data_IF_109954979355
#
_entry.id   IF_109954979355
#
_cell.length_a   1.000
_cell.length_b   1.000
_cell.length_c   1.000
_cell.angle_alpha   90.00
_cell.angle_beta   90.00
_cell.angle_gamma   90.00
#
_symmetry.space_group_name_H-M   'P 1'
#
loop_
_entity.id
_entity.type
_entity.pdbx_description
1 polymer ?
#
# COMPACT_ATOMS: atom_id res chain seq x y z
N UNK A 1 0.67 7.53 19.16
CA UNK A 1 1.24 7.17 17.43
C UNK A 1 0.55 6.89 16.80
N UNK A 2 0.87 7.95 15.30
CA UNK A 2 0.30 7.11 14.06
C UNK A 2 0.41 5.99 13.37
N UNK A 3 -1.12 5.12 13.47
CA UNK A 3 -1.40 3.66 12.69
C UNK A 3 -1.97 4.09 11.92
N UNK A 4 -1.53 3.15 10.65
CA UNK A 4 -1.90 3.16 9.31
C UNK A 4 -2.72 1.90 9.08
N UNK A 5 -3.59 1.47 8.64
CA UNK A 5 -3.82 0.47 7.70
C UNK A 5 -3.01 0.45 5.95
N UNK A 6 -3.10 -0.45 5.73
CA UNK A 6 -2.38 0.10 3.70
C UNK A 6 -3.24 -0.73 2.82
N UNK A 7 -3.49 -0.36 1.95
CA UNK A 7 -4.09 -1.09 0.34
C UNK A 7 -3.35 -0.90 -0.93
N UNK A 8 -2.77 -1.51 -1.10
CA UNK A 8 -2.43 -1.70 -2.26
C UNK A 8 -3.46 -2.08 -3.93
N UNK A 9 -3.39 -0.97 -4.50
CA UNK A 9 -4.51 -0.56 -5.49
C UNK A 9 -3.86 -1.05 -6.91
N UNK A 10 -4.39 -1.32 -8.06
CA UNK A 10 -4.02 -1.17 -9.32
C UNK A 10 -4.19 0.61 -9.79
N UNK A 11 -3.59 0.78 -10.58
CA UNK A 11 -4.39 2.19 -11.40
C UNK A 11 -5.82 2.74 -11.69
N UNK A 12 -6.60 1.94 -11.66
CA UNK A 12 -8.56 1.79 -11.78
C UNK A 12 -8.85 1.94 -10.05
N UNK A 13 -7.77 1.97 -9.11
CA UNK A 13 -8.06 2.15 -7.71
C UNK A 13 -8.72 0.76 -6.71
N UNK A 14 -8.56 -0.33 -7.87
CA UNK A 14 -9.37 -1.64 -7.19
C UNK A 14 -8.24 -2.37 -6.87
N UNK A 15 -8.68 -2.71 -5.60
CA UNK A 15 -7.92 -3.59 -4.37
C UNK A 15 -7.54 -4.67 -5.14
N UNK A 16 -5.89 -4.64 -5.05
CA UNK A 16 -5.18 -6.35 -5.47
C UNK A 16 -4.74 -7.46 -4.83
N UNK A 17 -5.29 -6.90 -3.29
CA UNK A 17 -5.36 -8.01 -1.95
C UNK A 17 -4.09 -8.09 -1.47
N UNK A 18 -3.49 -7.12 -1.54
CA UNK A 18 -2.47 -7.64 -0.90
C UNK A 18 -2.28 -7.14 0.19
N UNK A 19 -1.83 -7.98 1.04
CA UNK A 19 -1.75 -8.47 2.36
C UNK A 19 -0.57 -8.07 3.44
N UNK A 20 -0.65 -6.28 3.57
CA UNK A 20 0.38 -5.20 3.90
C UNK A 20 -0.15 -5.32 5.41
N UNK A 21 0.36 -5.63 6.64
CA UNK A 21 0.80 -5.60 7.69
C UNK A 21 0.56 -3.71 8.43
N UNK A 22 -0.58 -3.70 8.83
CA UNK A 22 -1.03 -2.13 9.94
C UNK A 22 0.52 -2.28 10.35
N UNK A 23 0.54 -0.44 10.66
CA UNK A 23 1.56 -0.07 11.31
C UNK A 23 1.96 1.34 11.23
N UNK A 24 3.27 1.89 11.63
CA UNK A 24 3.12 3.39 11.70
C UNK A 24 4.20 3.66 10.44
N UNK A 25 4.48 2.59 9.55
CA UNK A 25 5.96 3.27 9.07
C UNK A 25 5.84 2.76 7.67
N UNK A 26 5.42 4.01 6.92
CA UNK A 26 5.20 3.82 5.28
C UNK A 26 6.52 3.13 4.46
N UNK A 27 7.64 3.45 5.14
CA UNK A 27 8.64 3.28 4.54
C UNK A 27 8.72 1.59 4.06
N UNK A 28 8.26 1.01 5.35
CA UNK A 28 7.82 -0.87 5.37
C UNK A 28 6.97 -1.09 5.09
N UNK A 29 5.57 -0.54 4.66
CA UNK A 29 4.70 -0.82 3.62
C UNK A 29 4.60 -0.95 2.55
N UNK A 30 5.80 0.18 1.74
CA UNK A 30 6.14 0.11 0.40
C UNK A 30 7.13 -0.89 0.28
N UNK A 31 7.55 -1.30 0.92
CA UNK A 31 8.93 -2.22 0.90
C UNK A 31 8.43 -4.06 0.46
N UNK A 32 6.97 -3.87 1.52
CA UNK A 32 6.01 -5.28 1.29
C UNK A 32 5.34 -5.83 0.50
N UNK A 33 4.89 -4.25 -0.15
CA UNK A 33 3.79 -3.93 -1.62
C UNK A 33 4.46 -4.01 -2.30
N UNK A 34 6.02 -3.89 -2.61
CA UNK A 34 6.97 -4.24 -3.84
C UNK A 34 7.59 -5.59 -3.83
N UNK A 35 7.64 -6.40 -2.81
CA UNK A 35 8.14 -7.59 -2.86
C UNK A 35 6.65 -8.47 -3.17
N UNK A 36 5.75 -8.23 -2.51
CA UNK A 36 4.13 -8.91 -3.25
C UNK A 36 4.02 -8.24 -4.56
N UNK A 37 4.07 -7.49 -5.40
CA UNK A 37 3.93 -7.13 -6.23
C UNK A 37 5.31 -7.93 -7.26
N UNK A 38 6.48 -7.93 -6.71
CA UNK A 38 7.42 -8.94 -7.86
C UNK A 38 6.67 -10.29 -7.58
N UNK A 39 6.41 -10.76 -6.59
CA UNK A 39 5.65 -12.23 -6.31
C UNK A 39 4.91 -12.31 -7.68
N UNK A 40 3.83 -10.97 -7.95
CA UNK A 40 2.12 -11.44 -8.68
C UNK A 40 2.67 -10.66 -10.08
N UNK A 41 4.06 -10.37 -10.26
CA UNK A 41 4.23 -9.68 -12.02
C UNK A 41 3.34 -8.74 -11.83
N UNK A 42 3.32 -7.57 -11.00
CA UNK A 42 2.83 -6.26 -11.09
C UNK A 42 3.44 -5.24 -11.22
N UNK A 43 3.88 -4.94 -12.20
CA UNK A 43 4.84 -3.33 -12.20
C UNK A 43 4.69 -2.32 -12.16
N UNK A 44 3.14 -1.65 -11.71
CA UNK A 44 2.68 0.01 -11.15
C UNK A 44 1.80 -0.93 -10.26
N UNK A 45 1.92 0.09 -8.96
CA UNK A 45 0.50 -0.15 -8.15
C UNK A 45 0.48 1.49 -7.42
N UNK A 46 -0.50 1.39 -6.62
CA UNK A 46 -0.67 2.80 -5.62
C UNK A 46 -0.91 2.18 -4.29
N UNK A 47 -0.49 2.14 -3.80
CA UNK A 47 -0.29 2.57 -2.19
C UNK A 47 -1.42 3.15 -1.03
N UNK A 48 -2.10 2.84 -0.59
CA UNK A 48 -2.80 3.79 -0.11
C UNK A 48 -2.48 3.67 1.23
N UNK A 49 -2.39 4.55 2.41
CA UNK A 49 -2.56 4.95 3.35
C UNK A 49 -3.40 5.65 4.18
N UNK A 50 -4.06 5.07 4.87
CA UNK A 50 -5.63 5.05 5.38
C UNK A 50 -5.05 4.83 6.87
N UNK A 51 -5.80 5.83 7.62
CA UNK A 51 -5.78 6.61 8.93
C UNK A 51 -6.61 4.91 9.72
N UNK A 52 -6.02 4.89 10.75
CA UNK A 52 -6.88 3.61 11.39
C UNK A 52 -7.65 4.22 12.81
N UNK A 53 -7.49 6.09 12.89
CA UNK A 53 -8.33 6.61 14.04
C UNK A 53 -9.74 6.94 13.28
N UNK A 54 -9.60 7.39 11.99
CA UNK A 54 -10.73 8.11 11.31
C UNK A 54 -10.84 7.09 10.16
N UNK A 55 -10.41 6.51 9.64
CA UNK A 55 -10.62 5.84 8.06
C UNK A 55 -10.51 6.77 6.87
N UNK A 56 -9.81 8.37 6.76
CA UNK A 56 -9.99 8.52 5.92
C UNK A 56 -8.15 8.49 5.45
N UNK A 57 -8.15 8.18 3.87
CA UNK A 57 -6.82 8.55 3.27
C UNK A 57 -6.11 9.76 3.78
N UNK A 58 -4.75 9.43 3.82
CA UNK A 58 -3.88 10.41 4.40
C UNK A 58 -3.11 10.24 3.36
N UNK A 59 -2.76 9.49 2.24
CA UNK A 59 -1.92 9.76 1.42
C UNK A 59 -1.82 8.26 0.15
N UNK A 60 -1.76 8.61 -1.19
CA UNK A 60 -1.55 7.44 -2.38
C UNK A 60 0.22 8.01 -2.69
N UNK A 61 0.59 6.61 -2.31
CA UNK A 61 2.01 6.52 -2.95
C UNK A 61 2.25 5.68 -4.13
N UNK A 62 2.70 6.05 -5.64
CA UNK A 62 2.68 4.85 -6.61
C UNK A 62 4.03 4.64 -6.18
N UNK A 63 4.10 3.41 -6.92
CA UNK A 63 4.80 2.11 -6.60
C UNK A 63 5.65 1.48 -7.67
N UNK A 64 6.99 1.59 -8.39
CA UNK A 64 6.62 0.97 -9.16
C UNK A 64 8.35 -0.04 -9.20
N UNK A 65 7.97 -0.95 -9.34
CA UNK A 65 9.02 -2.56 -9.68
C UNK A 65 10.17 -2.01 -10.68
N UNK A 66 10.40 -1.23 -11.11
CA UNK A 66 11.42 -0.93 -12.14
C UNK A 66 12.97 -1.68 -12.13
#
# INVERSE_FOLDING_TARGET
MKRYYFELLDDDYNDLGALIPDGSSKKTAVNRAKRWMVDNNIQSAQLSVNSMITDNILDIISIEIA
#
